data_IF_358505359590
#
_entry.id   IF_358505359590
#
_cell.length_a   1.000
_cell.length_b   1.000
_cell.length_c   1.000
_cell.angle_alpha   90.00
_cell.angle_beta   90.00
_cell.angle_gamma   90.00
#
_symmetry.space_group_name_H-M   'P 1'
#
loop_
_entity.id
_entity.type
_entity.pdbx_description
1 polymer ?
#
# COMPACT_ATOMS: atom_id res chain seq x y z
N UNK A 1 3.30 -9.89 13.36
CA UNK A 1 4.31 -10.35 12.32
C UNK A 1 4.46 -9.05 11.65
N UNK A 2 5.71 -8.68 11.24
CA UNK A 2 5.83 -7.71 10.11
C UNK A 2 5.45 -8.70 8.56
N UNK A 3 5.93 -7.53 7.41
CA UNK A 3 5.78 -7.89 6.33
C UNK A 3 7.36 -8.35 5.61
N UNK A 4 7.07 -9.65 5.46
CA UNK A 4 8.70 -9.97 4.96
C UNK A 4 8.73 -10.27 3.36
N UNK A 5 9.84 -9.94 2.50
CA UNK A 5 9.96 -10.23 0.82
C UNK A 5 10.65 -11.41 1.18
N UNK A 6 10.49 -12.59 0.73
CA UNK A 6 11.39 -13.41 0.76
C UNK A 6 11.69 -13.06 -0.93
N UNK A 7 12.89 -13.46 -0.84
CA UNK A 7 13.84 -13.24 -2.48
C UNK A 7 14.08 -14.42 -2.01
N UNK A 8 13.94 -15.86 -3.58
CA UNK A 8 14.92 -16.83 -3.39
C UNK A 8 16.10 -15.93 -4.49
N UNK A 9 17.28 -16.19 -4.29
CA UNK A 9 18.37 -15.98 -5.18
C UNK A 9 18.79 -17.14 -5.93
N UNK A 10 18.42 -16.99 -6.72
CA UNK A 10 18.99 -18.28 -7.82
C UNK A 10 20.45 -18.30 -7.98
N UNK A 11 20.79 -19.26 -8.10
CA UNK A 11 21.44 -20.02 -8.54
C UNK A 11 22.76 -19.19 -8.15
N UNK A 12 22.85 -18.81 -7.17
CA UNK A 12 23.63 -18.42 -6.51
C UNK A 12 24.09 -19.60 -6.21
N UNK A 13 25.60 -19.25 -6.46
CA UNK A 13 26.75 -19.66 -5.93
C UNK A 13 26.58 -20.36 -5.31
N UNK A 14 26.42 -20.16 -3.89
CA UNK A 14 26.96 -20.77 -2.80
C UNK A 14 25.07 -21.45 -2.85
N UNK A 15 24.47 -21.48 -3.66
CA UNK A 15 23.22 -21.75 -3.55
C UNK A 15 22.57 -21.58 -2.69
N UNK A 16 22.41 -20.57 -2.24
CA UNK A 16 21.23 -20.39 -1.38
C UNK A 16 20.53 -19.80 -1.50
N UNK A 17 20.09 -18.98 -1.78
CA UNK A 17 19.37 -19.23 -0.91
C UNK A 17 18.34 -18.45 -0.92
N UNK A 18 17.68 -17.88 0.17
CA UNK A 18 16.56 -17.33 0.32
C UNK A 18 16.72 -16.17 1.10
N UNK A 19 16.78 -14.89 1.03
CA UNK A 19 17.17 -13.60 1.63
C UNK A 19 15.56 -13.32 2.10
N UNK A 20 15.61 -12.53 3.26
CA UNK A 20 14.46 -11.57 3.80
C UNK A 20 14.87 -10.50 3.54
N UNK A 21 13.62 -9.51 3.09
CA UNK A 21 14.28 -7.92 3.00
C UNK A 21 12.81 -7.51 3.83
N UNK A 22 13.18 -7.12 5.08
CA UNK A 22 12.21 -6.16 5.92
C UNK A 22 12.12 -4.97 5.36
N UNK A 23 11.12 -4.05 5.02
CA UNK A 23 11.00 -2.72 4.39
C UNK A 23 10.26 -2.72 6.14
N UNK A 24 9.93 -1.34 6.41
CA UNK A 24 9.92 -0.28 7.31
C UNK A 24 8.65 0.17 6.77
N UNK A 25 7.89 0.55 7.70
CA UNK A 25 6.79 1.63 7.94
C UNK A 25 7.25 3.18 8.30
N UNK A 26 6.54 4.40 7.93
CA UNK A 26 6.58 5.72 7.84
C UNK A 26 7.13 5.89 9.50
N UNK A 27 6.99 4.94 10.68
CA UNK A 27 7.63 5.09 12.06
C UNK A 27 8.70 4.82 12.25
N UNK A 28 9.53 4.14 11.51
CA UNK A 28 10.53 3.53 11.11
C UNK A 28 10.57 2.63 11.70
N UNK A 29 9.58 1.38 12.29
CA UNK A 29 9.81 0.02 12.90
C UNK A 29 9.30 -0.98 11.46
N UNK A 30 9.01 -1.85 12.02
CA UNK A 30 8.76 -2.87 10.73
C UNK A 30 7.62 -2.89 10.25
N UNK A 31 7.17 -3.15 8.46
CA UNK A 31 6.20 -2.80 7.88
C UNK A 31 4.97 -3.66 8.49
N UNK A 32 3.69 -3.58 8.84
CA UNK A 32 2.69 -4.82 9.10
C UNK A 32 1.87 -4.75 8.29
N UNK A 33 1.32 -5.83 8.12
CA UNK A 33 0.35 -6.59 7.40
C UNK A 33 -0.62 -5.31 6.66
N UNK A 34 -0.99 -5.04 6.12
CA UNK A 34 -2.28 -4.14 5.23
C UNK A 34 -3.12 -4.76 5.54
N UNK A 35 -3.70 -5.88 4.69
CA UNK A 35 -4.61 -6.62 4.96
C UNK A 35 -4.68 -8.18 3.28
N UNK A 36 -5.42 -8.81 3.49
CA UNK A 36 -5.85 -9.79 3.08
C UNK A 36 -6.86 -10.41 2.13
N UNK A 37 -7.86 -9.39 2.89
CA UNK A 37 -9.23 -9.32 2.44
C UNK A 37 -9.83 -8.32 1.30
N UNK A 38 -9.96 -6.97 1.00
CA UNK A 38 -8.80 -8.29 -0.37
C UNK A 38 -7.42 -7.73 -0.56
N UNK A 39 -7.08 -9.46 -1.05
CA UNK A 39 -5.78 -9.07 -1.19
C UNK A 39 -5.28 -8.13 -1.97
N UNK A 40 -4.00 -7.22 -1.20
CA UNK A 40 -3.30 -6.08 -1.77
C UNK A 40 -1.89 -6.50 -1.73
N UNK A 41 -1.27 -5.02 -2.58
CA UNK A 41 0.15 -4.72 -2.32
C UNK A 41 1.04 -4.97 -3.64
N UNK A 42 1.65 -4.38 -4.22
CA UNK A 42 2.24 -4.36 -5.69
C UNK A 42 2.71 -6.38 -5.85
N UNK A 43 3.24 -7.13 -4.71
CA UNK A 43 3.15 -8.04 -4.63
C UNK A 43 2.51 -9.03 -4.26
N UNK A 44 1.14 -8.88 -3.65
CA UNK A 44 0.30 -9.70 -3.79
C UNK A 44 0.34 -10.57 -2.48
N UNK A 45 0.89 -9.87 -1.34
CA UNK A 45 1.21 -10.52 -0.70
C UNK A 45 0.21 -9.93 0.72
N UNK A 46 -0.61 -8.95 0.85
CA UNK A 46 -1.57 -8.31 1.72
C UNK A 46 -0.11 -7.20 2.32
N UNK A 47 1.04 -7.17 2.22
CA UNK A 47 2.05 -5.79 2.49
C UNK A 47 2.32 -4.71 1.35
N UNK A 48 2.30 -3.73 2.10
CA UNK A 48 2.73 -2.38 0.91
C UNK A 48 3.97 -2.69 0.60
N UNK A 49 4.54 -3.45 0.80
CA UNK A 49 6.24 -3.46 0.24
C UNK A 49 5.88 -3.34 -1.24
N UNK A 50 7.31 -2.40 -1.49
CA UNK A 50 7.55 -2.33 -2.77
C UNK A 50 9.16 -2.39 -3.06
N UNK A 51 9.51 -2.39 -4.31
CA UNK A 51 10.44 -2.68 -5.27
C UNK A 51 10.49 -1.68 -6.14
N UNK A 52 11.64 -1.76 -7.13
CA UNK A 52 12.20 -1.66 -8.29
C UNK A 52 11.46 -1.53 -9.46
N UNK A 53 10.09 -2.92 -9.54
CA UNK A 53 9.33 -2.91 -10.34
C UNK A 53 8.07 -2.12 -10.20
N UNK A 54 8.00 -1.36 -9.19
CA UNK A 54 6.57 -0.74 -8.64
C UNK A 54 6.88 0.35 -8.79
N UNK A 55 6.17 1.04 -10.26
CA UNK A 55 6.57 2.12 -10.69
C UNK A 55 5.71 3.01 -10.01
N UNK A 56 4.41 2.64 -9.55
CA UNK A 56 3.45 3.56 -9.09
C UNK A 56 3.87 3.47 -7.54
N UNK A 57 4.50 3.27 -6.54
CA UNK A 57 5.26 3.14 -5.45
C UNK A 57 3.74 2.95 -4.55
N UNK A 58 3.37 1.51 -5.08
CA UNK A 58 2.02 1.15 -3.91
C UNK A 58 2.46 0.86 -2.76
N UNK A 59 2.61 2.30 -1.92
CA UNK A 59 3.14 2.25 -0.35
C UNK A 59 2.40 2.54 0.75
N UNK A 60 1.30 3.04 0.14
CA UNK A 60 0.28 3.95 1.73
C UNK A 60 -0.58 2.66 1.73
N UNK A 61 -1.18 2.56 3.14
CA UNK A 61 -2.14 1.13 3.39
C UNK A 61 -3.27 1.84 3.88
N UNK A 62 -4.00 2.17 2.62
CA UNK A 62 -4.79 3.19 3.29
C UNK A 62 -6.64 2.61 3.22
N UNK A 63 -7.34 2.95 4.24
CA UNK A 63 -8.44 2.62 4.63
C UNK A 63 -9.43 3.31 3.87
N UNK A 64 -10.04 2.77 3.03
CA UNK A 64 -10.65 3.37 1.70
C UNK A 64 -12.06 3.95 2.06
N UNK A 65 -12.86 4.65 1.65
CA UNK A 65 -14.09 5.09 2.19
C UNK A 65 -14.45 5.79 0.76
N UNK A 66 -16.14 5.84 0.86
CA UNK A 66 -16.97 5.98 -0.01
C UNK A 66 -16.42 7.67 -0.69
N UNK A 67 -16.27 8.37 -0.08
CA UNK A 67 -15.64 9.66 -0.75
C UNK A 67 -14.36 9.45 -1.79
N UNK A 68 -13.53 8.46 -0.75
CA UNK A 68 -12.07 9.02 -1.80
C UNK A 68 -12.49 7.60 -2.92
N UNK A 69 -13.58 7.09 -2.61
CA UNK A 69 -13.17 5.75 -4.06
C UNK A 69 -14.09 6.26 -5.24
N UNK A 70 -14.95 7.27 -4.66
CA UNK A 70 -15.74 8.10 -5.86
C UNK A 70 -14.68 9.48 -6.49
N UNK A 71 -14.26 9.30 -5.58
CA UNK A 71 -12.96 10.98 -6.33
C UNK A 71 -11.68 10.33 -6.95
N UNK A 72 -10.76 8.60 -6.70
CA UNK A 72 -10.17 7.94 -7.27
C UNK A 72 -10.43 7.58 -8.70
N UNK A 73 -11.90 6.95 -8.44
CA UNK A 73 -12.73 6.66 -9.79
C UNK A 73 -12.63 7.84 -11.24
N UNK A 74 -13.16 9.28 -10.62
CA UNK A 74 -13.61 10.72 -11.12
C UNK A 74 -12.01 10.68 -12.14
N UNK A 75 -10.77 10.61 -11.08
CA UNK A 75 -9.10 10.45 -11.29
C UNK A 75 -8.85 9.65 -12.44
N UNK A 76 -9.43 9.02 -12.70
CA UNK A 76 -8.74 7.93 -13.87
C UNK A 76 -8.18 6.66 -13.21
N UNK A 77 -8.85 6.60 -11.93
CA UNK A 77 -8.12 5.02 -10.83
C UNK A 77 -9.32 4.63 -10.27
N UNK A 78 -10.01 3.66 -11.29
CA UNK A 78 -11.32 2.81 -10.51
C UNK A 78 -10.79 1.93 -9.62
N UNK A 79 -11.15 2.05 -8.70
CA UNK A 79 -11.62 1.18 -7.65
C UNK A 79 -12.54 0.19 -7.55
N UNK A 80 -13.43 0.77 -7.82
CA UNK A 80 -14.79 0.26 -7.80
C UNK A 80 -14.95 -0.41 -8.22
N UNK A 81 -15.09 -0.71 -9.49
CA UNK A 81 -15.76 -1.92 -10.63
C UNK A 81 -14.57 -2.82 -10.38
N UNK A 82 -15.48 -4.24 -10.55
CA UNK A 82 -14.54 -5.41 -10.16
C UNK A 82 -13.99 -5.54 -11.87
N UNK A 83 -13.21 -6.19 -11.70
CA UNK A 83 -11.82 -6.63 -13.25
C UNK A 83 -11.82 -8.24 -12.73
N UNK A 84 -12.88 -9.31 -13.04
CA UNK A 84 -12.98 -10.55 -12.52
C UNK A 84 -11.49 -11.19 -13.24
N UNK A 85 -11.66 -10.48 -14.30
CA UNK A 85 -9.90 -11.12 -15.14
C UNK A 85 -8.51 -10.87 -14.20
N UNK A 86 -8.85 -9.80 -13.34
CA UNK A 86 -7.15 -10.02 -12.77
C UNK A 86 -7.82 -10.22 -11.04
N UNK A 87 -8.73 -11.42 -10.83
CA UNK A 87 -9.42 -11.47 -9.69
C UNK A 87 -9.43 -10.18 -8.49
N UNK A 88 -10.26 -9.23 -9.42
CA UNK A 88 -9.89 -8.11 -7.98
C UNK A 88 -12.14 -7.81 -7.92
N UNK A 89 -12.21 -7.75 -7.46
CA UNK A 89 -13.59 -7.41 -6.71
C UNK A 89 -14.36 -6.31 -6.56
N UNK A 90 -13.36 -5.11 -6.80
CA UNK A 90 -13.53 -3.75 -6.43
C UNK A 90 -13.70 -3.88 -4.94
N UNK A 91 -13.13 -2.33 -4.36
CA UNK A 91 -13.15 -1.81 -3.37
C UNK A 91 -14.37 -1.53 -2.67
N UNK A 92 -14.57 -1.36 -1.69
CA UNK A 92 -15.63 -0.75 -0.27
C UNK A 92 -15.75 -0.07 0.77
N UNK A 93 -16.18 0.28 1.27
CA UNK A 93 -15.39 1.28 2.07
C UNK A 93 -15.33 0.17 3.60
N UNK A 94 -14.26 0.65 4.03
CA UNK A 94 -13.59 -0.33 5.09
C UNK A 94 -12.81 -0.80 4.61
N UNK A 95 -12.58 -1.15 3.43
CA UNK A 95 -11.46 -2.16 2.75
C UNK A 95 -9.70 -1.51 2.81
N UNK A 96 -8.60 -2.36 3.31
CA UNK A 96 -7.49 -1.85 2.91
C UNK A 96 -6.77 -2.13 1.45
N UNK A 97 -6.54 -1.25 1.33
CA UNK A 97 -4.99 -1.06 -0.15
C UNK A 97 -4.06 -0.51 -0.26
N UNK A 98 -3.16 -0.93 -0.86
CA UNK A 98 -1.69 -0.78 -0.80
C UNK A 98 -1.86 0.42 -2.21
N UNK A 99 -2.51 1.65 -1.61
CA UNK A 99 -2.45 2.36 -2.53
C UNK A 99 -1.39 3.20 -2.94
N UNK A 100 -1.31 3.89 -4.55
CA UNK A 100 0.02 4.52 -4.98
C UNK A 100 -0.15 5.77 -4.13
N UNK A 101 1.25 6.04 -3.86
CA UNK A 101 1.40 7.43 -3.06
C UNK A 101 1.16 8.67 -3.65
N UNK A 102 0.86 8.54 -4.84
CA UNK A 102 0.66 9.97 -5.65
C UNK A 102 -0.95 9.95 -5.41
N UNK A 103 -1.37 8.77 -5.72
CA UNK A 103 -2.61 9.32 -5.67
C UNK A 103 -3.42 9.58 -4.29
N UNK A 104 -2.63 9.07 -3.29
CA UNK A 104 -3.08 9.21 -2.04
C UNK A 104 -2.76 10.93 -1.47
N UNK A 105 -1.87 11.26 -1.93
CA UNK A 105 -0.97 13.14 -1.90
C UNK A 105 -2.26 13.67 -2.65
N UNK A 106 -2.83 13.14 -3.91
CA UNK A 106 -3.66 13.80 -4.84
C UNK A 106 -5.02 13.81 -4.32
N UNK A 107 -5.73 12.85 -3.47
CA UNK A 107 -6.59 12.95 -3.01
C UNK A 107 -6.66 13.67 -1.90
N UNK A 108 -5.37 13.63 -0.57
CA UNK A 108 -5.23 14.82 0.18
C UNK A 108 -5.52 16.09 0.08
N UNK A 109 -4.60 16.74 -1.46
CA UNK A 109 -4.64 18.15 -1.72
C UNK A 109 -6.32 18.52 -2.24
N UNK A 110 -6.85 17.29 -2.09
CA UNK A 110 -8.52 17.73 -3.15
C UNK A 110 -9.31 17.35 -1.58
N UNK A 111 -8.97 17.19 -0.21
CA UNK A 111 -9.91 16.88 1.03
C UNK A 111 -10.68 15.65 0.82
N UNK A 112 -10.30 14.77 0.11
CA UNK A 112 -11.15 13.07 -0.23
C UNK A 112 -9.71 11.86 0.15
N UNK A 113 -8.73 12.41 0.88
CA UNK A 113 -7.70 11.38 1.20
C UNK A 113 -8.38 10.13 2.19
N UNK A 114 -8.41 9.56 1.83
CA UNK A 114 -8.87 8.40 3.46
C UNK A 114 -7.96 8.09 4.41
N UNK A 115 -8.44 7.75 5.16
CA UNK A 115 -7.50 7.07 6.69
C UNK A 115 -6.41 6.40 5.90
N UNK A 116 -5.80 6.19 6.64
CA UNK A 116 -4.37 5.46 6.86
C UNK A 116 -3.76 4.53 8.07
N UNK A 117 -3.49 3.16 7.66
CA UNK A 117 -2.88 2.42 8.59
C UNK A 117 -1.58 2.29 8.64
N UNK A 118 -1.29 3.47 9.87
CA UNK A 118 -0.22 4.16 9.72
C UNK A 118 1.38 3.07 9.55
N UNK A 119 1.05 1.96 10.85
CA UNK A 119 2.12 1.03 10.82
C UNK A 119 2.82 -0.10 9.72
N UNK A 120 1.02 0.02 8.65
CA UNK A 120 1.38 -0.92 7.79
C UNK A 120 1.50 0.13 6.43
N UNK A 121 1.90 1.38 6.43
CA UNK A 121 2.35 2.37 5.65
C UNK A 121 4.08 2.48 5.21
N UNK A 122 4.33 2.06 3.94
CA UNK A 122 5.78 1.92 3.84
C UNK A 122 6.84 3.05 4.20
N UNK A 123 7.61 3.41 4.84
CA UNK A 123 8.68 4.05 4.76
C UNK A 123 8.80 4.76 3.43
N UNK A 124 8.57 4.42 2.05
CA UNK A 124 8.64 4.92 0.51
C UNK A 124 8.02 5.99 0.63
N UNK A 125 6.60 5.94 0.97
CA UNK A 125 5.91 6.56 0.85
C UNK A 125 6.35 8.56 1.39
N UNK A 126 7.45 8.66 2.27
CA UNK A 126 7.57 9.86 2.45
C UNK A 126 8.54 10.59 1.13
N UNK A 127 8.53 9.91 0.24
CA UNK A 127 9.77 10.34 -0.57
C UNK A 127 8.52 11.27 -1.59
N UNK A 128 7.39 10.81 -1.04
CA UNK A 128 6.04 11.72 -2.22
C UNK A 128 5.16 12.47 -1.36
N UNK A 129 5.15 11.87 -0.03
CA UNK A 129 4.00 12.72 1.21
C UNK A 129 4.58 13.00 2.66
N UNK A 130 4.27 13.79 3.26
CA UNK A 130 4.98 13.90 4.29
C UNK A 130 4.44 13.54 5.36
N UNK A 131 5.63 12.79 6.35
CA UNK A 131 4.77 12.64 7.44
C UNK A 131 3.62 12.94 8.33
N UNK A 132 4.33 14.26 8.21
CA UNK A 132 2.93 15.05 9.20
C UNK A 132 1.29 14.75 8.87
N UNK A 133 1.45 14.73 7.09
CA UNK A 133 -0.05 14.42 6.42
C UNK A 133 -0.30 13.20 6.82
N UNK A 134 0.41 12.38 6.66
CA UNK A 134 -0.11 10.68 6.92
C UNK A 134 -0.52 10.66 8.17
N UNK A 135 0.08 11.50 9.72
CA UNK A 135 -0.41 11.16 10.55
C UNK A 135 -1.71 12.08 11.20
N UNK A 136 -1.85 12.89 10.27
CA UNK A 136 -3.04 13.50 10.65
C UNK A 136 -4.26 12.62 10.26
N UNK A 137 -4.13 11.90 9.42
CA UNK A 137 -5.20 10.67 8.98
C UNK A 137 -4.89 8.92 9.18
N UNK A 138 -3.97 9.48 10.12
CA UNK A 138 -3.88 7.76 11.07
C UNK A 138 -4.84 7.30 11.47
N UNK A 139 -4.81 5.87 11.34
CA UNK A 139 -6.04 5.18 12.32
C UNK A 139 -5.72 5.01 13.80
N UNK A 140 -4.45 5.49 14.21
CA UNK A 140 -4.42 5.40 15.47
C UNK A 140 -4.52 6.99 16.30
N UNK A 141 -5.38 7.89 15.30
CA UNK A 141 -5.81 9.58 16.45
C UNK A 141 -7.07 8.89 16.94
#
# INVERSE_FOLDING_TARGET
MGCQIWHRVQNIISGWHTMTTDQKNVLGTSLEVCGTKPMTGFFRDGCCNTGAGDVGTHTVCAIVDKTFLEFSARMGNDLITPRPEYGFEGLKSGDHWCLCALRWEEARLAGCAPRVKITSTNIKTLEYVQLEHLKNLSDLN
#
